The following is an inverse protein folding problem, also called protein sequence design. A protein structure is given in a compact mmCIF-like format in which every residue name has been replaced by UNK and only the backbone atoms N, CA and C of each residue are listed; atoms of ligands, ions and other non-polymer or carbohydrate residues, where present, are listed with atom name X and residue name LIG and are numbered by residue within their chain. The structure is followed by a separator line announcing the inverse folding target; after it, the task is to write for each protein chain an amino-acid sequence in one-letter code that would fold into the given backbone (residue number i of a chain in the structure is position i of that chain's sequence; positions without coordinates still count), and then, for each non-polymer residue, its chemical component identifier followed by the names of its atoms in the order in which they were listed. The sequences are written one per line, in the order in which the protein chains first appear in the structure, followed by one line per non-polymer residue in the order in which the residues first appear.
data_IF_945977073827
#
_entry.id   IF_945977073827
#
_cell.length_a   1.000
_cell.length_b   1.000
_cell.length_c   1.000
_cell.angle_alpha   90.00
_cell.angle_beta   90.00
_cell.angle_gamma   90.00
#
_symmetry.space_group_name_H-M   'P 1'
#
loop_
_entity.id
_entity.type
_entity.pdbx_description
1 polymer ?
#
# COMPACT_ATOMS: atom_id res chain seq x y z
N UNK A 1 53.49 -54.96 22.06
CA UNK A 1 52.42 -54.34 22.66
C UNK A 1 52.88 -52.73 22.82
N UNK A 2 53.71 -52.56 23.37
CA UNK A 2 53.92 -50.67 23.66
C UNK A 2 54.39 -49.96 22.50
N UNK A 3 54.92 -50.26 21.29
CA UNK A 3 55.46 -49.54 20.06
C UNK A 3 53.83 -49.57 19.10
N UNK A 4 52.85 -50.27 19.26
CA UNK A 4 51.80 -50.16 18.83
C UNK A 4 51.19 -49.07 19.05
N UNK A 5 50.57 -49.29 20.04
CA UNK A 5 50.33 -48.11 21.32
C UNK A 5 50.54 -46.66 20.76
N UNK A 6 52.43 -46.59 20.89
CA UNK A 6 52.81 -45.08 20.49
C UNK A 6 52.42 -44.96 19.47
N UNK A 7 52.40 -45.72 18.34
CA UNK A 7 51.54 -45.40 17.17
C UNK A 7 50.15 -45.07 16.68
N UNK A 8 49.45 -45.49 17.17
CA UNK A 8 48.09 -45.29 17.39
C UNK A 8 47.63 -43.77 18.08
N UNK A 9 48.76 -43.41 19.15
CA UNK A 9 48.66 -42.43 19.76
C UNK A 9 49.01 -41.29 19.00
N UNK A 10 50.10 -41.59 18.19
CA UNK A 10 50.83 -40.56 16.87
C UNK A 10 49.76 -40.50 15.89
N UNK A 11 49.56 -41.21 15.53
CA UNK A 11 48.72 -41.58 14.44
C UNK A 11 46.93 -40.23 14.70
N UNK A 12 46.29 -40.75 16.35
CA UNK A 12 45.39 -39.90 16.09
C UNK A 12 45.80 -38.71 16.70
N UNK A 13 47.03 -37.99 17.44
CA UNK A 13 47.27 -37.09 17.22
C UNK A 13 47.27 -36.16 16.11
N UNK A 14 48.34 -36.79 15.03
CA UNK A 14 48.30 -35.76 13.99
C UNK A 14 46.77 -35.67 13.30
N UNK A 15 46.38 -36.94 12.98
CA UNK A 15 44.90 -36.38 12.69
C UNK A 15 44.00 -35.46 13.17
N UNK A 16 43.75 -35.45 14.69
CA UNK A 16 43.19 -34.34 15.37
C UNK A 16 43.44 -32.92 15.17
N UNK A 17 45.60 -32.74 14.93
CA UNK A 17 45.89 -31.29 14.34
C UNK A 17 45.04 -31.47 12.67
N UNK A 18 45.26 -32.08 12.16
CA UNK A 18 45.11 -32.05 10.66
C UNK A 18 43.39 -31.43 10.81
N UNK A 19 42.62 -32.05 11.44
CA UNK A 19 41.24 -31.92 11.45
C UNK A 19 41.09 -30.05 12.24
N UNK A 20 41.77 -29.88 13.42
CA UNK A 20 41.58 -28.94 13.75
C UNK A 20 42.27 -27.79 12.49
N UNK A 21 43.32 -27.93 12.41
CA UNK A 21 43.84 -26.99 11.11
C UNK A 21 42.72 -26.65 9.76
N UNK A 22 42.31 -28.08 9.40
CA UNK A 22 40.48 -27.51 8.70
C UNK A 22 39.19 -26.71 8.90
N UNK A 23 39.38 -27.51 10.45
CA UNK A 23 38.15 -26.72 10.92
C UNK A 23 38.92 -25.18 11.01
N UNK A 24 40.00 -24.64 11.39
CA UNK A 24 40.20 -23.37 11.98
C UNK A 24 40.01 -22.33 10.70
N UNK A 25 40.85 -23.12 9.25
CA UNK A 25 40.41 -22.33 8.39
C UNK A 25 39.13 -22.31 7.64
N UNK A 26 38.59 -23.19 7.92
CA UNK A 26 36.84 -23.59 7.51
C UNK A 26 36.16 -21.93 8.65
N UNK A 27 36.33 -22.05 9.63
CA UNK A 27 35.59 -20.73 10.56
C UNK A 27 36.37 -19.39 10.08
N UNK A 28 37.31 -19.37 10.07
CA UNK A 28 38.31 -18.07 9.48
C UNK A 28 37.73 -17.81 8.01
N UNK A 29 37.74 -18.39 6.82
CA UNK A 29 37.52 -18.21 5.55
C UNK A 29 35.89 -18.20 5.40
N UNK A 30 35.39 -18.87 6.01
CA UNK A 30 33.81 -19.10 5.74
C UNK A 30 32.96 -18.81 6.39
N UNK A 31 32.68 -19.18 7.94
CA UNK A 31 32.22 -18.93 8.93
C UNK A 31 32.18 -17.66 9.53
N UNK A 32 33.15 -17.39 9.79
CA UNK A 32 33.75 -15.54 9.92
C UNK A 32 32.83 -14.86 9.13
N UNK A 33 33.41 -14.63 8.01
CA UNK A 33 32.60 -13.84 7.24
C UNK A 33 31.09 -13.91 6.62
N UNK A 34 30.38 -14.81 6.90
CA UNK A 34 28.80 -15.44 6.80
C UNK A 34 28.29 -14.90 8.29
N UNK A 35 28.90 -15.29 9.79
CA UNK A 35 28.74 -14.25 10.60
C UNK A 35 28.34 -13.33 10.70
N UNK A 36 29.02 -12.38 10.39
CA UNK A 36 29.11 -11.03 10.43
C UNK A 36 28.47 -10.66 9.63
N UNK A 37 28.23 -10.64 8.55
CA UNK A 37 26.86 -10.43 7.63
C UNK A 37 25.56 -10.63 8.27
N UNK A 38 25.50 -12.03 8.84
CA UNK A 38 24.36 -12.44 9.60
C UNK A 38 24.40 -11.86 11.02
N UNK A 39 25.13 -11.12 11.94
CA UNK A 39 25.03 -10.12 12.67
C UNK A 39 24.73 -8.68 12.29
N UNK A 40 25.06 -7.76 11.25
CA UNK A 40 24.80 -7.26 10.73
C UNK A 40 23.83 -6.69 10.30
N UNK A 41 23.17 -7.82 9.72
CA UNK A 41 21.77 -8.11 9.18
C UNK A 41 20.71 -8.18 9.86
N UNK A 42 20.69 -8.41 11.57
CA UNK A 42 19.89 -8.48 12.38
C UNK A 42 18.81 -7.52 12.48
N UNK A 43 19.47 -6.01 13.09
CA UNK A 43 18.97 -4.72 12.81
C UNK A 43 17.65 -4.97 11.72
N UNK A 44 18.13 -5.17 10.62
CA UNK A 44 16.76 -5.28 9.48
C UNK A 44 15.94 -6.17 9.39
N UNK A 45 16.48 -7.04 10.08
CA UNK A 45 15.45 -8.20 10.34
C UNK A 45 14.41 -8.25 11.48
N UNK A 46 15.05 -7.33 12.37
CA UNK A 46 14.04 -7.09 13.45
C UNK A 46 13.37 -5.90 12.94
N UNK A 47 13.39 -4.56 12.28
CA UNK A 47 12.48 -3.83 12.09
C UNK A 47 11.53 -4.31 10.85
N UNK A 48 12.06 -5.43 9.72
CA UNK A 48 10.99 -6.20 9.13
C UNK A 48 10.37 -6.79 9.96
N UNK A 49 10.46 -7.63 10.77
CA UNK A 49 9.69 -8.39 11.40
C UNK A 49 8.24 -7.48 12.42
N UNK A 50 9.03 -6.15 12.97
CA UNK A 50 8.31 -5.14 13.53
C UNK A 50 7.03 -4.77 12.94
N UNK A 51 7.58 -4.23 11.01
CA UNK A 51 6.79 -3.63 10.57
C UNK A 51 5.65 -4.90 9.91
N UNK A 52 6.20 -6.23 9.80
CA UNK A 52 5.20 -7.27 9.19
C UNK A 52 3.97 -7.35 10.61
N UNK A 53 4.41 -6.90 11.41
CA UNK A 53 4.22 -7.01 12.75
C UNK A 53 2.68 -6.24 13.05
N UNK A 54 2.86 -4.62 12.55
CA UNK A 54 2.69 -3.41 13.10
C UNK A 54 0.88 -3.49 12.61
N UNK A 55 0.27 -2.67 13.24
CA UNK A 55 -1.22 -2.67 12.87
C UNK A 55 -0.94 -1.97 11.52
N UNK A 56 -0.33 -1.08 10.96
CA UNK A 56 -0.17 -0.05 9.48
C UNK A 56 -0.42 -1.93 8.61
N UNK A 57 0.04 -2.91 8.76
CA UNK A 57 0.27 -3.81 7.53
C UNK A 57 -1.12 -4.57 7.76
N UNK A 58 -1.75 -4.81 9.04
CA UNK A 58 -2.99 -5.13 9.41
C UNK A 58 -4.24 -4.25 8.66
N UNK A 59 -4.18 -2.96 8.97
CA UNK A 59 -4.79 -2.35 8.09
C UNK A 59 -4.93 -2.07 6.45
N UNK A 60 -4.26 -1.95 6.12
CA UNK A 60 -3.44 -2.59 4.61
C UNK A 60 -4.21 -3.66 4.04
N UNK A 61 -3.49 -4.51 5.17
CA UNK A 61 -4.90 -6.14 4.20
C UNK A 61 -6.53 -6.15 4.62
N UNK A 62 -6.52 -5.16 5.24
CA UNK A 62 -8.73 -5.03 5.36
C UNK A 62 -9.15 -4.07 4.66
N UNK A 63 -8.35 -2.68 4.47
CA UNK A 63 -8.44 -2.34 3.24
C UNK A 63 -8.53 -2.73 1.99
N UNK A 64 -7.44 -3.26 1.31
CA UNK A 64 -7.30 -4.04 0.64
C UNK A 64 -8.64 -5.21 0.50
N UNK A 65 -9.17 -5.95 1.28
CA UNK A 65 -10.01 -6.96 1.22
C UNK A 65 -11.05 -6.09 1.31
N UNK A 66 -11.40 -4.70 1.96
CA UNK A 66 -12.89 -3.73 1.58
C UNK A 66 -13.02 -3.40 0.00
N UNK A 67 -11.52 -3.09 -0.65
CA UNK A 67 -11.58 -2.74 -2.21
C UNK A 67 -12.00 -3.77 -2.79
N UNK A 68 -11.29 -4.98 -2.49
CA UNK A 68 -12.51 -6.11 -3.17
C UNK A 68 -13.05 -6.26 -3.30
N UNK A 69 -13.94 -6.74 -2.08
CA UNK A 69 -15.64 -6.54 -1.70
C UNK A 69 -16.51 -5.89 -2.75
N UNK A 70 -15.84 -4.57 -2.63
CA UNK A 70 -16.66 -3.30 -3.60
C UNK A 70 -16.54 -3.25 -4.97
N UNK A 71 -15.72 -4.43 -5.59
CA UNK A 71 -15.58 -4.15 -6.82
C UNK A 71 -16.77 -4.82 -7.57
N UNK A 72 -17.79 -5.78 -7.59
CA UNK A 72 -18.66 -6.16 -7.73
C UNK A 72 -19.81 -4.46 -7.73
N UNK A 73 -20.02 -4.09 -7.01
CA UNK A 73 -20.70 -2.84 -6.36
C UNK A 73 -20.15 -1.75 -7.81
N UNK A 74 -18.81 -1.96 -7.86
CA UNK A 74 -18.35 -0.96 -8.90
C UNK A 74 -18.47 -1.08 -10.27
N UNK A 75 -18.90 -2.63 -10.64
CA UNK A 75 -19.50 -3.09 -11.53
C UNK A 75 -20.78 -2.81 -12.15
N UNK A 76 -21.53 -2.89 -10.69
CA UNK A 76 -22.90 -2.91 -10.69
C UNK A 76 -23.40 -1.60 -11.35
N UNK A 77 -22.54 -0.24 -10.43
CA UNK A 77 -22.84 1.06 -10.49
C UNK A 77 -22.26 1.33 -12.18
N UNK A 78 -20.90 0.75 -12.80
CA UNK A 78 -20.72 1.29 -13.57
C UNK A 78 -21.23 0.91 -15.42
N UNK A 79 -21.92 -0.54 -15.07
CA UNK A 79 -23.00 -0.92 -15.94
C UNK A 79 -24.33 -0.19 -15.75
N UNK A 80 -24.72 0.42 -14.07
CA UNK A 80 -25.75 1.17 -14.31
C UNK A 80 -26.20 2.85 -14.98
N UNK A 81 -24.93 3.00 -14.61
CA UNK A 81 -24.10 4.24 -15.55
C UNK A 81 -23.81 4.45 -16.92
N UNK A 82 -23.69 3.33 -17.49
CA UNK A 82 -23.91 3.35 -19.04
C UNK A 82 -24.93 2.91 -19.36
N UNK A 83 -26.23 2.50 -18.75
CA UNK A 83 -27.40 2.34 -19.50
C UNK A 83 -28.13 3.37 -19.34
N UNK A 84 -27.47 4.70 -18.16
CA UNK A 84 -28.00 5.64 -18.16
C UNK A 84 -27.17 6.39 -19.12
N UNK A 85 -26.35 6.75 -19.43
CA UNK A 85 -25.58 7.30 -20.15
C UNK A 85 -26.33 8.21 -21.28
N UNK A 86 -27.09 7.60 -22.37
CA UNK A 86 -27.65 7.78 -23.32
C UNK A 86 -28.83 9.21 -22.77
N UNK A 87 -29.40 8.53 -21.67
CA UNK A 87 -30.84 9.63 -21.34
C UNK A 87 -29.72 10.89 -20.52
N UNK A 88 -28.54 10.65 -20.22
CA UNK A 88 -27.88 12.08 -19.17
C UNK A 88 -27.40 12.73 -20.26
N UNK A 89 -27.29 12.20 -21.28
CA UNK A 89 -26.73 13.06 -22.66
C UNK A 89 -27.92 13.85 -23.40
N UNK A 90 -28.54 13.19 -23.03
CA UNK A 90 -29.92 13.79 -23.52
C UNK A 90 -30.54 15.28 -23.04
N UNK A 91 -30.12 15.22 -21.69
CA UNK A 91 -30.59 15.91 -20.81
C UNK A 91 -29.91 17.33 -20.55
N UNK A 92 -28.25 16.44 -20.63
CA UNK A 92 -27.10 17.30 -20.75
C UNK A 92 -27.15 18.07 -22.20
N UNK A 93 -27.56 17.91 -23.13
CA UNK A 93 -28.27 18.41 -24.20
C UNK A 93 -30.18 19.56 -24.12
N UNK A 94 -30.74 19.20 -23.58
CA UNK A 94 -31.66 20.13 -23.23
C UNK A 94 -31.08 21.06 -22.20
N UNK A 95 -30.06 20.76 -21.19
CA UNK A 95 -29.95 21.72 -20.18
C UNK A 95 -29.24 22.63 -20.89
N UNK A 96 -28.17 22.33 -21.83
CA UNK A 96 -27.63 23.61 -22.93
C UNK A 96 -28.32 24.44 -23.55
N UNK A 97 -29.37 24.01 -24.50
CA UNK A 97 -30.21 24.73 -24.80
C UNK A 97 -30.97 25.32 -24.02
N UNK A 98 -31.02 25.06 -22.32
CA UNK A 98 -31.77 26.16 -21.90
C UNK A 98 -30.92 27.44 -21.71
N UNK A 99 -29.78 27.04 -21.64
CA UNK A 99 -28.76 27.76 -20.83
C UNK A 99 -28.59 28.77 -21.98
N UNK A 100 -28.45 28.24 -23.07
CA UNK A 100 -28.27 28.85 -24.11
C UNK A 100 -29.52 30.18 -24.73
N UNK A 101 -30.65 30.00 -24.19
CA UNK A 101 -32.11 30.80 -24.17
C UNK A 101 -32.17 31.49 -22.84
N UNK A 102 -31.64 30.77 -21.64
CA UNK A 102 -31.65 31.79 -20.66
C UNK A 102 -30.50 32.88 -20.51
N UNK A 103 -29.87 32.25 -21.17
CA UNK A 103 -28.70 34.04 -21.09
C UNK A 103 -28.48 34.30 -22.74
N UNK A 104 -29.73 34.30 -23.31
CA UNK A 104 -29.95 34.88 -24.63
C UNK A 104 -29.94 36.77 -24.50
N UNK A 105 -29.59 37.49 -25.46
CA UNK A 105 -29.76 38.69 -25.44
C UNK A 105 -31.45 39.32 -25.18
N UNK A 106 -32.25 38.56 -25.96
CA UNK A 106 -33.57 38.91 -25.20
C UNK A 106 -34.37 38.16 -24.05
N UNK A 107 -33.65 37.16 -23.49
CA UNK A 107 -33.83 36.23 -22.43
C UNK A 107 -33.76 37.60 -21.35
N UNK A 108 -32.63 38.19 -21.25
CA UNK A 108 -31.89 39.00 -20.32
C UNK A 108 -32.76 40.75 -20.51
N UNK A 109 -32.99 40.95 -21.87
CA UNK A 109 -34.21 42.09 -22.11
C UNK A 109 -35.20 42.36 -21.84
N UNK A 110 -35.81 40.87 -21.71
CA UNK A 110 -36.89 40.32 -21.27
C UNK A 110 -36.79 40.65 -19.62
N UNK A 111 -36.31 39.78 -18.55
CA UNK A 111 -36.20 40.34 -17.61
C UNK A 111 -35.96 41.23 -16.98
N UNK A 112 -35.18 42.51 -17.28
CA UNK A 112 -35.03 44.15 -17.17
C UNK A 112 -36.58 44.42 -17.54
N UNK A 113 -37.28 44.17 -18.75
CA UNK A 113 -38.62 44.70 -19.07
C UNK A 113 -39.29 44.66 -17.87
N UNK A 114 -39.39 43.16 -17.07
CA UNK A 114 -40.08 42.96 -16.44
C UNK A 114 -40.07 43.73 -14.70
N UNK A 115 -38.56 44.05 -14.75
CA UNK A 115 -38.22 45.09 -13.45
C UNK A 115 -38.73 45.89 -13.26
N UNK A 116 -38.73 46.78 -14.26
CA UNK A 116 -38.84 48.13 -15.35
C UNK A 116 -40.69 48.29 -14.76
N UNK A 117 -41.21 47.37 -15.21
CA UNK A 117 -42.50 47.04 -15.07
C UNK A 117 -43.12 46.75 -13.16
N UNK A 118 -42.51 45.79 -12.82
CA UNK A 118 -42.83 45.81 -11.52
C UNK A 118 -42.16 47.12 -10.40
N UNK A 119 -41.13 47.67 -11.09
CA UNK A 119 -40.75 49.11 -10.22
C UNK A 119 -41.86 50.18 -10.12
N UNK A 120 -42.85 50.30 -11.56
CA UNK A 120 -43.63 51.18 -11.82
C UNK A 120 -44.98 50.94 -11.48
N UNK A 121 -44.89 49.17 -11.46
CA UNK A 121 -46.39 49.01 -10.55
C UNK A 121 -46.37 48.93 -9.28
N UNK A 122 -44.83 48.97 -8.60
CA UNK A 122 -44.91 48.76 -7.13
C UNK A 122 -44.93 49.88 -6.75
N UNK A 123 -44.83 51.24 -7.36
CA UNK A 123 -45.10 52.93 -7.03
C UNK A 123 -46.75 53.33 -7.41
N UNK A 124 -47.98 52.41 -8.08
CA UNK A 124 -49.00 52.21 -7.80
C UNK A 124 -49.43 51.32 -6.64
N UNK A 125 -48.95 51.45 -5.91
CA UNK A 125 -49.70 50.41 -4.63
C UNK A 125 -50.11 51.10 -3.60
N UNK A 126 -49.65 52.72 -3.18
CA UNK A 126 -50.07 53.33 -2.38
C UNK A 126 -51.16 54.17 -2.69
N UNK A 127 -51.63 53.96 -4.54
CA UNK A 127 -52.66 55.04 -4.34
C UNK A 127 -54.10 53.94 -5.05
N UNK A 128 -53.19 52.43 -5.09
CA UNK A 128 -54.77 51.15 -4.81
C UNK A 128 -54.86 51.04 -3.47
N UNK A 129 -53.93 51.55 -2.70
CA UNK A 129 -54.45 51.45 -0.92
C UNK A 129 -55.36 52.52 -0.51
N UNK A 130 -54.74 54.11 -0.97
CA UNK A 130 -55.92 54.89 -1.12
C UNK A 130 -57.22 54.47 -1.60
N UNK A 131 -57.65 54.36 -2.94
CA UNK A 131 -58.83 53.85 -3.72
C UNK A 131 -59.31 52.22 -2.51
N UNK A 132 -58.86 51.55 -1.85
CA UNK A 132 -59.33 50.28 -1.16
C UNK A 132 -59.36 49.30 -2.12
N UNK A 133 -58.42 49.34 -2.77
CA UNK A 133 -57.96 48.53 -3.75
C UNK A 133 -56.81 47.27 -3.69
N UNK A 134 -56.86 46.80 -2.46
CA UNK A 134 -55.66 46.02 -1.89
C UNK A 134 -55.72 44.41 -2.50
N UNK A 135 -56.68 44.22 -3.80
CA UNK A 135 -57.00 43.09 -3.84
C UNK A 135 -56.11 42.90 -5.72
N UNK A 136 -55.76 43.98 -6.01
CA UNK A 136 -54.89 44.13 -7.22
C UNK A 136 -53.25 43.75 -6.83
N UNK A 137 -52.96 44.05 -5.33
CA UNK A 137 -51.52 43.84 -5.54
C UNK A 137 -50.64 42.60 -5.68
N UNK A 138 -51.80 41.24 -6.12
CA UNK A 138 -50.96 39.91 -6.61
C UNK A 138 -51.18 40.30 -7.84
N UNK A 139 -52.12 41.31 -9.08
CA UNK A 139 -51.55 41.68 -10.50
C UNK A 139 -50.50 42.46 -10.23
N UNK A 140 -50.00 43.96 -9.61
CA UNK A 140 -48.67 44.52 -9.79
C UNK A 140 -47.75 43.83 -9.33
N UNK A 141 -48.10 42.55 -8.27
CA UNK A 141 -46.38 41.78 -8.35
C UNK A 141 -46.04 40.67 -8.91
N UNK A 142 -47.36 40.57 -10.00
CA UNK A 142 -46.52 39.33 -10.86
C UNK A 142 -45.88 40.04 -11.75
N UNK A 143 -45.53 41.06 -12.28
CA UNK A 143 -44.28 41.47 -13.18
C UNK A 143 -42.92 40.98 -12.08
N UNK A 144 -42.82 41.26 -10.66
CA UNK A 144 -41.76 41.25 -9.91
C UNK A 144 -41.38 39.08 -9.74
N UNK A 145 -42.50 38.74 -9.65
CA UNK A 145 -42.48 37.06 -10.02
C UNK A 145 -42.19 36.88 -10.49
N UNK A 146 -42.38 37.55 -12.05
CA UNK A 146 -42.16 36.76 -13.68
C UNK A 146 -40.52 36.84 -14.12
N UNK A 147 -40.19 38.05 -13.50
CA UNK A 147 -38.91 38.45 -13.55
C UNK A 147 -37.90 37.56 -12.37
N UNK A 148 -38.39 37.36 -11.15
CA UNK A 148 -37.39 36.40 -10.13
C UNK A 148 -37.35 34.66 -11.04
N UNK A 149 -38.72 34.29 -10.89
CA UNK A 149 -38.81 33.35 -12.14
C UNK A 149 -38.07 32.76 -13.00
N UNK A 150 -37.75 33.84 -13.91
CA UNK A 150 -36.98 34.26 -14.91
C UNK A 150 -35.63 34.20 -14.80
N UNK A 151 -34.81 34.65 -13.61
CA UNK A 151 -33.82 34.60 -13.13
C UNK A 151 -33.32 33.05 -12.13
N UNK A 152 -34.38 32.68 -11.31
CA UNK A 152 -34.50 31.26 -10.88
C UNK A 152 -33.90 30.14 -11.98
N UNK A 153 -34.43 30.59 -13.53
CA UNK A 153 -34.61 29.31 -14.26
C UNK A 153 -33.17 29.96 -14.79
N UNK A 154 -32.47 31.09 -14.91
CA UNK A 154 -31.14 31.21 -15.57
C UNK A 154 -30.25 30.54 -14.45
N UNK A 155 -30.09 30.41 -13.31
CA UNK A 155 -29.89 29.70 -12.70
C UNK A 155 -29.52 27.90 -12.43
N UNK A 156 -30.85 27.83 -12.55
CA UNK A 156 -31.14 26.33 -12.62
C UNK A 156 -30.25 26.37 -14.33
N UNK A 157 -30.54 26.55 -14.98
CA UNK A 157 -29.43 26.16 -16.43
C UNK A 157 -27.83 25.90 -16.22
N UNK A 158 -27.64 26.92 -15.26
CA UNK A 158 -26.35 27.17 -15.16
C UNK A 158 -25.47 26.20 -14.32
N UNK A 159 -26.63 25.78 -13.48
CA UNK A 159 -26.43 24.37 -12.49
C UNK A 159 -25.93 23.33 -13.68
N UNK A 160 -27.58 23.12 -14.56
CA UNK A 160 -27.34 21.82 -15.18
C UNK A 160 -26.60 22.21 -16.40
N UNK A 161 -26.15 22.88 -16.61
CA UNK A 161 -24.68 23.36 -17.90
C UNK A 161 -23.28 22.44 -17.16
N UNK A 162 -22.92 23.06 -16.08
CA UNK A 162 -22.27 22.69 -15.04
C UNK A 162 -22.24 20.98 -14.83
N UNK A 163 -23.08 20.24 -14.74
CA UNK A 163 -23.67 19.02 -14.69
C UNK A 163 -23.15 18.19 -15.77
N UNK A 164 -23.65 18.80 -16.99
CA UNK A 164 -23.21 18.32 -18.30
C UNK A 164 -21.79 18.33 -18.46
N UNK A 165 -20.77 19.17 -18.00
CA UNK A 165 -19.29 19.09 -18.35
C UNK A 165 -18.57 18.07 -17.30
N UNK A 166 -19.64 17.36 -16.06
CA UNK A 166 -19.05 16.44 -15.49
C UNK A 166 -19.64 15.24 -16.31
N UNK A 167 -20.95 15.30 -17.20
CA UNK A 167 -20.75 14.29 -17.97
C UNK A 167 -19.76 13.83 -18.87
N UNK A 168 -19.38 14.82 -19.30
CA UNK A 168 -18.69 14.66 -20.59
C UNK A 168 -16.97 14.22 -19.86
N UNK A 169 -16.76 14.43 -18.93
CA UNK A 169 -15.34 14.09 -18.17
C UNK A 169 -15.06 12.66 -18.01
N UNK A 170 -16.16 11.94 -17.88
CA UNK A 170 -16.42 10.85 -17.16
C UNK A 170 -17.32 9.62 -18.36
N UNK A 171 -16.74 9.24 -19.59
CA UNK A 171 -17.46 8.07 -20.62
C UNK A 171 -17.36 7.13 -19.70
N UNK A 172 -18.27 5.88 -19.84
CA UNK A 172 -19.06 4.90 -19.37
C UNK A 172 -17.75 4.04 -19.83
N UNK A 173 -16.71 3.99 -20.95
CA UNK A 173 -15.79 3.02 -21.21
C UNK A 173 -14.77 3.27 -20.50
N UNK A 174 -14.15 4.70 -20.05
CA UNK A 174 -13.32 4.78 -18.69
C UNK A 174 -13.61 4.26 -17.49
N UNK A 175 -14.92 4.73 -17.02
CA UNK A 175 -15.41 3.97 -15.92
C UNK A 175 -15.14 2.84 -15.53
N UNK A 176 -15.92 1.79 -16.87
CA UNK A 176 -16.02 0.65 -17.23
C UNK A 176 -14.47 -0.25 -17.10
N UNK A 177 -13.58 0.20 -17.93
CA UNK A 177 -11.99 0.42 -17.97
C UNK A 177 -11.30 0.62 -16.59
N UNK A 178 -11.72 1.21 -15.91
CA UNK A 178 -11.15 1.50 -14.46
C UNK A 178 -11.47 0.02 -13.24
N UNK A 179 -12.69 -0.11 -13.57
CA UNK A 179 -13.37 -1.66 -13.03
C UNK A 179 -12.80 -2.43 -13.05
N UNK A 180 -12.48 -2.50 -14.44
CA UNK A 180 -11.63 -4.20 -15.20
C UNK A 180 -10.50 -4.15 -14.49
N UNK A 181 -9.49 -2.72 -14.64
CA UNK A 181 -8.36 -2.57 -14.51
C UNK A 181 -8.39 -2.94 -12.84
N UNK A 182 -8.65 -2.64 -11.90
CA UNK A 182 -9.37 -3.30 -10.23
C UNK A 182 -9.46 -4.72 -10.11
N UNK A 183 -10.09 -4.70 -11.12
CA UNK A 183 -10.70 -6.54 -10.99
C UNK A 183 -9.67 -7.35 -11.30
N UNK A 184 -8.87 -6.94 -12.43
CA UNK A 184 -7.64 -7.73 -12.47
C UNK A 184 -6.55 -7.88 -11.32
N UNK A 185 -6.60 -6.91 -11.13
CA UNK A 185 -5.87 -6.53 -9.67
C UNK A 185 -5.98 -7.34 -8.83
N UNK A 186 -7.15 -7.56 -8.42
CA UNK A 186 -7.69 -8.62 -7.21
C UNK A 186 -7.87 -9.86 -7.80
N UNK A 187 -7.75 -10.35 -9.17
CA UNK A 187 -7.96 -11.26 -9.47
C UNK A 187 -6.59 -12.45 -9.42
N UNK A 188 -5.37 -11.69 -9.61
CA UNK A 188 -3.77 -11.67 -9.51
C UNK A 188 -3.35 -11.51 -8.49
N UNK A 189 -3.60 -11.26 -7.57
CA UNK A 189 -3.61 -10.64 -6.49
C UNK A 189 -4.76 -10.70 -5.16
N UNK A 190 -5.28 -11.85 -5.01
CA UNK A 190 -6.53 -12.22 -4.01
C UNK A 190 -5.70 -11.61 -2.94
N UNK A 191 -6.95 -10.86 -1.59
CA UNK A 191 -6.86 -10.65 -0.69
C UNK A 191 -6.06 -11.81 0.29
N UNK A 192 -6.24 -13.19 0.04
CA UNK A 192 -6.55 -14.71 0.28
C UNK A 192 -4.58 -14.77 -0.08
N UNK A 193 -4.10 -14.31 -0.77
CA UNK A 193 -3.23 -14.76 -1.69
C UNK A 193 -2.04 -13.55 -0.67
N UNK A 194 -2.42 -12.30 -1.18
CA UNK A 194 -1.68 -11.11 -0.27
C UNK A 194 -1.27 -11.22 1.30
N UNK A 195 -2.48 -11.90 1.77
CA UNK A 195 -2.30 -12.14 3.67
C UNK A 195 -1.16 -13.69 3.40
N UNK A 196 -1.32 -14.74 2.55
CA UNK A 196 -0.20 -15.19 2.48
C UNK A 196 0.96 -14.98 2.68
N UNK A 197 1.29 -14.10 1.74
CA UNK A 197 2.73 -13.28 1.59
C UNK A 197 3.31 -12.78 2.79
N UNK A 198 2.44 -12.02 3.10
CA UNK A 198 2.85 -11.68 4.70
C UNK A 198 2.93 -12.66 5.83
N UNK A 199 2.18 -13.32 5.90
CA UNK A 199 2.55 -14.56 6.48
C UNK A 199 3.64 -15.07 6.34
N UNK A 200 4.18 -15.81 4.92
CA UNK A 200 4.96 -15.93 4.49
C UNK A 200 6.02 -15.48 5.17
N UNK A 201 6.19 -14.23 5.25
CA UNK A 201 7.07 -13.47 5.30
C UNK A 201 7.75 -12.80 6.79
N UNK A 202 6.81 -13.11 7.76
CA UNK A 202 6.78 -13.27 8.96
C UNK A 202 7.27 -14.13 9.64
N UNK A 203 7.20 -15.36 8.57
CA UNK A 203 7.83 -16.59 9.13
C UNK A 203 9.39 -16.57 8.88
N UNK A 204 9.44 -16.78 7.59
CA UNK A 204 10.39 -16.86 7.16
C UNK A 204 11.66 -15.42 8.00
N UNK A 205 11.46 -14.08 8.25
CA UNK A 205 11.96 -13.31 9.05
C UNK A 205 12.44 -13.31 10.72
N UNK A 206 11.69 -14.19 11.10
CA UNK A 206 11.40 -15.19 12.29
C UNK A 206 12.49 -16.11 12.46
N UNK A 207 12.55 -16.60 11.30
CA UNK A 207 13.25 -17.68 11.15
C UNK A 207 14.77 -17.48 10.40
N UNK A 208 15.09 -16.49 9.77
CA UNK A 208 16.43 -16.11 9.80
C UNK A 208 17.24 -15.66 10.72
N UNK A 209 15.96 -14.70 11.69
CA UNK A 209 16.36 -13.92 12.97
C UNK A 209 16.73 -15.10 13.98
N UNK A 210 16.02 -16.59 14.52
CA UNK A 210 16.37 -17.31 15.04
C UNK A 210 17.79 -18.00 14.48
N UNK A 211 18.30 -18.23 13.72
CA UNK A 211 19.76 -18.38 12.86
C UNK A 211 20.68 -17.61 13.01
N UNK A 212 20.44 -15.76 12.93
CA UNK A 212 21.58 -14.94 13.45
C UNK A 212 21.58 -15.39 14.93
N UNK A 213 20.41 -15.64 15.83
CA UNK A 213 20.48 -16.12 17.49
C UNK A 213 21.31 -17.10 17.73
N UNK A 214 21.30 -18.28 16.52
CA UNK A 214 22.02 -19.74 16.71
C UNK A 214 23.12 -19.36 16.53
N UNK A 215 23.72 -18.40 15.88
CA UNK A 215 24.97 -18.10 15.11
C UNK A 215 25.36 -16.87 16.54
N UNK A 216 24.96 -16.05 17.04
CA UNK A 216 25.54 -15.49 18.38
C UNK A 216 26.12 -16.19 19.00
N UNK A 217 25.31 -17.21 19.34
CA UNK A 217 25.85 -17.95 20.34
C UNK A 217 27.12 -19.08 20.48
N UNK A 218 27.34 -19.13 19.33
CA UNK A 218 28.57 -19.71 18.51
C UNK A 218 29.45 -18.79 18.07
N UNK A 219 30.20 -17.87 18.40
CA UNK A 219 30.85 -16.80 17.64
C UNK A 219 32.39 -17.15 17.22
N UNK A 220 32.70 -16.71 16.14
CA UNK A 220 33.89 -17.46 15.33
C UNK A 220 35.14 -17.45 16.16
N UNK A 221 35.11 -16.55 17.29
CA UNK A 221 36.70 -16.50 17.75
C UNK A 221 36.36 -17.80 19.19
N UNK A 222 34.93 -17.96 19.65
CA UNK A 222 35.11 -19.34 20.18
C UNK A 222 35.42 -20.60 19.79
N UNK A 223 34.42 -20.72 18.55
CA UNK A 223 35.32 -21.59 17.86
C UNK A 223 36.09 -22.21 17.44
N UNK A 224 37.30 -20.73 16.80
CA UNK A 224 38.60 -20.53 16.80
C UNK A 224 39.34 -20.92 18.03
N UNK A 225 38.84 -20.57 19.09
CA UNK A 225 39.58 -21.11 20.59
C UNK A 225 39.66 -22.92 20.68
N UNK A 226 38.45 -23.20 20.68
CA UNK A 226 38.19 -24.48 20.60
C UNK A 226 39.41 -25.42 19.61
N UNK A 227 39.13 -24.63 18.51
CA UNK A 227 39.90 -26.05 17.26
C UNK A 227 41.35 -25.35 17.43
N UNK A 228 41.30 -24.12 18.05
CA UNK A 228 43.32 -24.20 18.96
C UNK A 228 43.38 -25.06 19.37
N UNK A 229 42.72 -25.03 20.72
CA UNK A 229 42.98 -25.77 21.98
C UNK A 229 42.79 -27.52 21.57
N UNK A 230 42.06 -27.77 20.58
CA UNK A 230 41.69 -29.31 19.80
C UNK A 230 43.14 -29.62 19.26
N UNK A 231 43.99 -28.80 18.73
CA UNK A 231 45.49 -28.53 17.59
C UNK A 231 46.21 -29.29 18.56
N UNK A 232 46.49 -27.64 19.64
CA UNK A 232 47.47 -27.91 20.61
C UNK A 232 47.38 -29.55 21.66
N UNK A 233 46.19 -30.05 21.59
CA UNK A 233 46.21 -31.29 22.65
C UNK A 233 46.53 -32.07 21.51
N UNK A 234 46.31 -31.96 20.02
CA UNK A 234 46.51 -33.37 19.52
C UNK A 234 48.22 -32.90 18.99
N UNK A 235 48.50 -31.89 19.01
CA UNK A 235 50.14 -31.64 18.80
C UNK A 235 51.25 -32.11 20.19
N UNK A 236 50.41 -31.76 21.72
CA UNK A 236 50.75 -32.55 23.03
C UNK A 236 50.72 -34.34 22.40
N UNK A 237 49.85 -34.91 22.10
CA UNK A 237 49.74 -36.32 21.86
C UNK A 237 50.68 -37.00 21.08
N UNK A 238 51.15 -35.99 19.79
CA UNK A 238 52.32 -36.66 19.20
C UNK A 238 53.38 -36.35 19.65
N UNK A 239 53.68 -35.29 20.46
CA UNK A 239 55.11 -35.11 20.99
C UNK A 239 55.20 -35.82 22.57
N UNK A 240 54.43 -36.26 23.04
CA UNK A 240 54.27 -37.50 23.99
C UNK A 240 54.87 -38.09 23.50
N UNK A 241 53.74 -38.98 22.28
CA UNK A 241 54.14 -40.56 21.81
C UNK A 241 55.75 -40.67 20.85
N UNK A 242 56.18 -39.29 20.50
CA UNK A 242 57.60 -39.22 20.53
C UNK A 242 58.24 -38.99 21.76
N UNK A 243 58.45 -38.66 22.79
CA UNK A 243 58.90 -38.47 23.66
C UNK A 243 59.31 -39.89 24.27
N UNK A 244 58.27 -40.87 24.57
CA UNK A 244 57.53 -42.15 25.14
C UNK A 244 59.14 -42.57 24.09
N UNK A 245 58.29 -42.91 22.86
CA UNK A 245 59.17 -43.72 21.86
C UNK A 245 60.83 -43.59 22.15
N UNK A 246 61.13 -42.42 21.93
CA UNK A 246 62.77 -42.36 22.37
C UNK A 246 63.44 -42.89 23.44
N UNK A 247 62.25 -42.52 24.46
CA UNK A 247 63.01 -42.76 25.79
C UNK A 247 63.02 -44.62 25.70
N UNK A 248 62.26 -45.13 25.63
CA UNK A 248 62.04 -46.74 25.45
C UNK A 248 63.14 -47.25 24.10
N UNK A 249 63.54 -46.51 23.61
CA UNK A 249 64.60 -46.93 22.56
C UNK A 249 66.12 -46.61 23.17
N UNK A 250 66.48 -46.20 24.00
CA UNK A 250 67.45 -45.75 24.86
C UNK A 250 68.55 -45.11 24.09
N UNK A 251 68.46 -43.89 23.33
CA UNK A 251 68.58 -42.62 23.19
C UNK A 251 68.04 -41.60 24.19
N UNK A 252 69.28 -41.44 25.01
CA UNK A 252 69.51 -39.73 25.43
C UNK A 252 69.15 -38.40 24.93
#
# INVERSE_FOLDING_TARGET
MRQFALGILAGLGLSLVALSALGYVLASSVYEPAYRRMVEAKPMLEDALALLESSEVEGMLSSYRELCSAIPKAEAAAEAYSKAYPALVKLSGLAQEMYEVSHSRQYNEMIAALEKVAEAASELKPLLAAAGLTDLYALVDSASMAAEFMREAQRASEAAAEGSKLLESMPPEELKAQVEALKRMAEELPPSKLEGIVQAARVNVREALAVVERAERHPPGQLKLLLAAAGAAGIALSAVSVAVARHSMGLQ
#
